data_IF_659662379297
#
_entry.id   IF_659662379297
#
_cell.length_a   1.000
_cell.length_b   1.000
_cell.length_c   1.000
_cell.angle_alpha   90.00
_cell.angle_beta   90.00
_cell.angle_gamma   90.00
#
_symmetry.space_group_name_H-M   'P 1'
#
loop_
_entity.id
_entity.type
_entity.pdbx_description
1 polymer ?
#
# COMPACT_ATOMS: atom_id res chain seq x y z
N UNK A 1 -38.36 7.29 14.91
CA UNK A 1 -37.50 8.65 14.27
C UNK A 1 -36.49 8.67 12.89
N UNK A 2 -36.03 7.52 12.84
CA UNK A 2 -34.60 7.37 12.24
C UNK A 2 -35.46 6.18 10.32
N UNK A 3 -36.59 6.11 10.59
CA UNK A 3 -37.08 5.10 9.59
C UNK A 3 -38.36 6.09 8.58
N UNK A 4 -38.34 7.50 9.13
CA UNK A 4 -39.10 7.89 8.33
C UNK A 4 -38.50 8.93 6.76
N UNK A 5 -37.42 9.32 7.60
CA UNK A 5 -36.45 9.70 6.11
C UNK A 5 -36.01 9.07 5.53
N UNK A 6 -36.21 7.91 5.12
CA UNK A 6 -35.74 6.74 4.31
C UNK A 6 -36.57 6.65 3.42
N UNK A 7 -38.02 6.88 4.05
CA UNK A 7 -39.37 6.56 3.20
C UNK A 7 -39.83 8.02 2.10
N UNK A 8 -39.00 9.08 2.24
CA UNK A 8 -39.55 10.11 1.67
C UNK A 8 -38.72 9.82 0.61
N UNK A 9 -37.53 9.80 0.69
CA UNK A 9 -36.62 9.90 -0.26
C UNK A 9 -36.64 8.77 -1.72
N UNK A 10 -37.42 7.90 -1.62
CA UNK A 10 -38.01 7.58 -2.49
C UNK A 10 -39.41 7.55 -3.00
N UNK A 11 -39.93 8.72 -2.93
CA UNK A 11 -41.36 8.91 -3.83
C UNK A 11 -40.84 10.01 -4.67
N UNK A 12 -39.98 10.87 -4.65
CA UNK A 12 -39.65 11.85 -5.70
C UNK A 12 -39.08 11.30 -6.72
N UNK A 13 -38.98 9.94 -7.56
CA UNK A 13 -38.68 9.56 -8.46
C UNK A 13 -39.38 8.97 -9.14
N UNK A 14 -40.36 8.99 -9.15
CA UNK A 14 -41.65 8.48 -9.62
C UNK A 14 -42.14 9.37 -11.46
N UNK A 15 -41.25 9.25 -12.17
CA UNK A 15 -41.79 10.67 -13.29
C UNK A 15 -40.81 10.49 -14.14
N UNK A 16 -40.21 9.28 -14.74
CA UNK A 16 -39.67 9.53 -15.77
C UNK A 16 -38.89 8.11 -15.75
N UNK A 17 -39.34 7.46 -17.20
CA UNK A 17 -38.89 6.35 -17.08
C UNK A 17 -37.26 6.69 -17.72
N UNK A 18 -36.66 5.75 -16.66
CA UNK A 18 -34.99 5.20 -16.98
C UNK A 18 -35.04 4.18 -17.46
N UNK A 19 -35.06 4.22 -18.66
CA UNK A 19 -34.67 3.04 -19.38
C UNK A 19 -32.94 2.73 -19.07
N UNK A 20 -32.87 1.34 -18.77
CA UNK A 20 -31.52 0.72 -18.92
C UNK A 20 -30.58 1.23 -19.57
N UNK A 21 -30.41 1.74 -20.57
CA UNK A 21 -30.14 2.65 -21.70
C UNK A 21 -29.28 3.84 -21.21
N UNK A 22 -29.65 4.06 -20.70
CA UNK A 22 -28.65 5.51 -19.74
C UNK A 22 -28.39 4.95 -18.84
N UNK A 23 -27.98 4.11 -17.86
CA UNK A 23 -26.82 3.48 -17.11
C UNK A 23 -25.87 3.21 -18.26
N UNK A 24 -25.71 2.61 -19.33
CA UNK A 24 -25.01 2.20 -20.41
C UNK A 24 -24.14 3.09 -20.74
N UNK A 25 -24.82 4.21 -20.93
CA UNK A 25 -24.19 5.85 -21.76
C UNK A 25 -23.35 6.59 -20.82
N UNK A 26 -23.34 6.40 -19.56
CA UNK A 26 -22.65 7.57 -18.44
C UNK A 26 -21.20 6.53 -18.47
N UNK A 27 -20.61 5.60 -18.84
CA UNK A 27 -19.17 4.90 -18.98
C UNK A 27 -19.08 4.70 -20.07
N UNK A 28 -19.31 4.88 -21.17
CA UNK A 28 -18.78 4.87 -23.00
C UNK A 28 -17.48 6.59 -22.83
N UNK A 29 -16.90 6.39 -21.91
CA UNK A 29 -15.29 7.21 -22.17
C UNK A 29 -14.84 6.12 -23.15
N UNK A 30 -14.78 6.83 -24.59
CA UNK A 30 -14.55 6.31 -25.79
C UNK A 30 -12.70 5.55 -25.32
N UNK A 31 -13.00 3.90 -25.07
CA UNK A 31 -11.52 3.53 -25.24
C UNK A 31 -10.96 3.60 -26.71
N UNK A 32 -9.82 4.20 -26.63
CA UNK A 32 -9.47 4.09 -28.27
C UNK A 32 -8.99 2.62 -28.32
N UNK A 33 -10.06 2.62 -29.70
CA UNK A 33 -10.01 0.92 -30.59
C UNK A 33 -8.05 0.92 -30.71
N UNK A 34 -7.87 0.02 -30.52
CA UNK A 34 -6.69 -0.70 -30.83
C UNK A 34 -5.23 -0.72 -30.32
N UNK A 35 -5.37 -1.54 -29.67
CA UNK A 35 -3.46 -2.90 -28.98
C UNK A 35 -3.73 -2.64 -27.69
N UNK A 36 -3.76 -3.79 -26.91
CA UNK A 36 -2.50 -4.39 -25.94
C UNK A 36 -4.10 -4.52 -24.99
N UNK A 37 -5.21 -5.44 -25.66
CA UNK A 37 -6.06 -5.94 -24.48
C UNK A 37 -5.41 -7.15 -23.02
N UNK A 38 -4.26 -7.67 -23.76
CA UNK A 38 -3.71 -8.61 -22.79
C UNK A 38 -2.29 -8.43 -22.34
N UNK A 39 -1.95 -7.41 -22.51
CA UNK A 39 -0.17 -6.83 -22.23
C UNK A 39 0.27 -8.34 -21.00
N UNK A 40 1.31 -8.98 -21.37
CA UNK A 40 1.56 -9.96 -19.98
C UNK A 40 2.69 -8.95 -19.25
N UNK A 41 2.53 -9.09 -17.95
CA UNK A 41 2.92 -8.20 -16.58
C UNK A 41 3.69 -9.19 -16.03
N UNK A 42 4.68 -8.76 -15.53
CA UNK A 42 5.67 -9.50 -14.88
C UNK A 42 5.61 -8.65 -13.54
N UNK A 43 5.39 -9.24 -12.41
CA UNK A 43 5.53 -8.21 -10.78
C UNK A 43 6.80 -8.45 -10.24
N UNK A 44 7.17 -7.27 -9.83
CA UNK A 44 8.28 -7.17 -9.55
C UNK A 44 8.04 -6.38 -8.48
N UNK A 45 9.58 -6.52 -7.19
CA UNK A 45 9.38 -5.50 -6.24
C UNK A 45 9.62 -4.07 -6.88
N UNK A 46 8.88 -3.49 -6.58
CA UNK A 46 8.67 -1.81 -6.30
C UNK A 46 10.05 -1.03 -5.52
N UNK A 47 9.38 -1.51 -4.61
CA UNK A 47 10.02 -1.00 -3.33
C UNK A 47 10.09 -1.35 -2.03
N UNK A 48 11.04 -0.95 -1.28
CA UNK A 48 11.05 -1.96 0.38
C UNK A 48 11.86 -0.81 1.42
N UNK A 49 11.13 -1.00 2.26
CA UNK A 49 11.69 -0.41 4.09
C UNK A 49 11.84 -1.39 4.99
N UNK A 50 12.79 -2.03 4.51
CA UNK A 50 13.95 -2.94 5.31
C UNK A 50 13.95 -2.64 6.75
N UNK A 51 13.43 -3.82 7.76
CA UNK A 51 13.52 -3.81 9.38
C UNK A 51 12.99 -2.37 9.91
N UNK A 52 12.30 -1.77 9.73
CA UNK A 52 11.55 -0.72 10.42
C UNK A 52 11.23 -1.36 11.90
N UNK A 53 11.39 -1.02 12.74
CA UNK A 53 10.71 -0.83 14.19
C UNK A 53 9.36 -0.73 14.38
N UNK A 54 8.41 -1.70 14.45
CA UNK A 54 7.06 -0.96 14.72
C UNK A 54 6.96 0.13 16.47
N UNK A 55 6.36 1.00 16.31
CA UNK A 55 6.49 2.07 17.15
C UNK A 55 4.94 1.73 17.92
N UNK A 56 3.70 1.54 17.25
CA UNK A 56 2.56 1.24 17.85
C UNK A 56 1.91 0.23 17.10
N UNK A 57 1.35 -0.90 17.79
CA UNK A 57 0.24 -1.80 17.15
C UNK A 57 -1.15 -1.55 18.09
N UNK A 58 -2.09 -1.09 17.13
CA UNK A 58 -3.68 -0.40 18.07
C UNK A 58 -4.67 -1.03 17.52
N UNK A 59 -5.10 -1.82 18.28
CA UNK A 59 -6.56 -2.81 17.54
C UNK A 59 -7.92 -1.66 17.30
N UNK A 60 -8.20 -1.06 18.14
CA UNK A 60 -9.37 -0.11 17.94
C UNK A 60 -8.89 1.63 17.23
N UNK A 61 -8.03 1.19 16.13
CA UNK A 61 -7.52 2.49 15.66
C UNK A 61 -7.71 2.20 14.13
N UNK A 62 -8.26 3.51 13.68
CA UNK A 62 -8.69 3.39 11.77
C UNK A 62 -7.64 3.49 11.18
N UNK A 63 -7.26 2.40 10.02
CA UNK A 63 -5.96 2.37 9.28
C UNK A 63 -5.42 0.94 9.33
N UNK A 64 -4.36 1.19 8.40
CA UNK A 64 -3.98 0.01 8.31
C UNK A 64 -2.16 0.05 9.15
N UNK A 65 -1.49 0.27 7.78
CA UNK A 65 0.09 0.89 8.39
C UNK A 65 -0.07 2.12 8.05
N UNK A 66 0.34 3.22 9.32
CA UNK A 66 1.01 4.31 9.27
C UNK A 66 2.12 4.46 9.04
N UNK A 67 3.01 4.98 7.98
CA UNK A 67 4.03 5.14 7.90
C UNK A 67 4.85 6.39 7.70
N UNK A 68 5.82 6.76 7.80
CA UNK A 68 6.56 8.00 8.00
C UNK A 68 6.59 8.30 6.15
N UNK A 69 6.45 9.71 5.64
CA UNK A 69 6.00 10.03 4.82
C UNK A 69 7.20 10.13 4.16
N UNK A 70 8.26 10.24 4.98
CA UNK A 70 10.07 10.47 4.32
C UNK A 70 10.60 8.72 3.90
N UNK A 71 10.13 7.88 4.59
CA UNK A 71 9.91 6.59 4.33
C UNK A 71 9.53 6.25 2.93
N UNK A 72 7.86 6.74 2.72
CA UNK A 72 7.25 5.78 1.70
C UNK A 72 7.87 6.58 0.54
N UNK A 73 8.44 8.00 0.41
CA UNK A 73 9.17 8.89 -0.65
C UNK A 73 10.37 8.37 -1.06
N UNK A 74 11.24 7.87 -0.34
CA UNK A 74 12.49 7.37 0.03
C UNK A 74 12.21 6.08 -0.99
N UNK A 75 11.59 5.06 -0.61
CA UNK A 75 10.94 3.82 -0.83
C UNK A 75 10.50 3.84 -2.08
N UNK A 76 9.31 4.88 -2.97
CA UNK A 76 9.05 4.87 -3.75
C UNK A 76 7.39 4.28 -3.85
N UNK A 77 6.96 4.60 -2.52
CA UNK A 77 5.14 3.91 -2.08
C UNK A 77 4.66 4.92 -1.80
N UNK A 78 3.56 4.87 -2.61
CA UNK A 78 2.26 6.35 -2.28
C UNK A 78 1.24 5.48 -1.26
N UNK A 79 0.90 6.61 -0.97
CA UNK A 79 0.12 6.75 0.16
C UNK A 79 -1.66 6.27 -0.23
N UNK A 80 -2.10 4.76 -0.13
CA UNK A 80 -3.05 3.78 -0.25
C UNK A 80 -2.67 2.55 -1.00
N UNK A 81 -1.36 2.93 -1.30
CA UNK A 81 -0.55 1.57 -2.35
C UNK A 81 -0.54 0.51 -1.46
N UNK A 82 -0.98 -1.02 -1.50
CA UNK A 82 -1.23 -2.39 -1.25
C UNK A 82 0.50 -2.53 -0.73
N UNK A 83 0.50 -2.90 0.38
CA UNK A 83 2.09 -3.10 0.86
C UNK A 83 1.63 -4.70 1.26
N UNK A 84 2.84 -5.36 1.41
CA UNK A 84 3.01 -6.71 1.98
C UNK A 84 3.99 -6.56 2.91
N UNK A 85 3.24 -7.14 4.44
CA UNK A 85 3.91 -6.44 5.69
C UNK A 85 4.80 -8.01 6.18
N UNK A 86 6.12 -8.22 6.01
CA UNK A 86 6.69 -9.10 6.73
C UNK A 86 7.59 -9.08 8.22
N UNK A 87 6.41 -9.68 9.14
CA UNK A 87 7.26 -10.07 10.86
C UNK A 87 8.59 -10.74 10.86
N UNK A 88 10.05 -9.93 11.08
CA UNK A 88 10.88 -10.44 11.79
C UNK A 88 11.11 -11.55 12.76
N UNK A 89 10.39 -10.69 13.69
CA UNK A 89 10.28 -11.89 15.04
C UNK A 89 9.64 -12.84 14.94
N UNK A 90 8.13 -12.87 14.56
CA UNK A 90 7.03 -13.49 14.70
C UNK A 90 6.88 -14.71 13.28
N UNK A 91 7.10 -13.83 12.23
CA UNK A 91 6.98 -14.52 10.97
C UNK A 91 5.83 -14.65 9.92
N UNK A 92 5.11 -13.61 10.81
CA UNK A 92 3.79 -13.53 10.26
C UNK A 92 4.11 -12.45 8.80
N UNK A 93 2.93 -12.72 7.76
CA UNK A 93 3.06 -12.12 6.63
C UNK A 93 1.63 -12.08 6.45
N UNK A 94 1.59 -10.74 5.71
CA UNK A 94 0.00 -9.99 5.51
C UNK A 94 0.25 -9.15 4.80
N UNK A 95 -1.04 -8.83 3.92
CA UNK A 95 -0.79 -7.52 2.98
C UNK A 95 -2.05 -6.43 4.13
N UNK A 96 -1.95 -5.28 3.57
CA UNK A 96 -2.76 -4.24 3.83
C UNK A 96 -2.14 -3.17 2.88
N UNK A 97 -2.78 -1.34 3.39
CA UNK A 97 -2.30 -0.42 2.15
C UNK A 97 -1.55 0.37 3.46
N UNK A 98 -1.14 1.47 2.42
CA UNK A 98 -0.09 2.46 3.51
C UNK A 98 -1.13 4.08 3.78
N UNK A 99 -0.91 4.58 4.98
CA UNK A 99 -1.34 5.83 5.13
C UNK A 99 -0.14 6.63 5.56
N UNK A 100 0.14 7.86 4.74
CA UNK A 100 1.06 9.08 5.18
C UNK A 100 1.16 9.41 6.65
N UNK A 101 2.16 8.81 7.41
CA UNK A 101 2.16 9.83 8.70
C UNK A 101 2.96 10.81 8.77
N UNK A 102 3.09 11.14 9.69
CA UNK A 102 4.35 12.77 10.33
C UNK A 102 5.46 12.38 9.62
N UNK A 103 5.78 13.29 8.73
CA UNK A 103 7.36 13.61 8.12
C UNK A 103 8.36 13.80 8.80
N UNK A 104 9.49 12.59 8.94
CA UNK A 104 10.30 12.44 9.32
C UNK A 104 10.34 12.36 11.48
N UNK A 105 9.21 11.55 11.56
CA UNK A 105 8.77 10.75 13.02
C UNK A 105 9.33 9.70 13.38
N UNK A 106 9.71 9.20 12.07
CA UNK A 106 9.97 7.75 12.18
C UNK A 106 8.87 6.61 12.60
N UNK A 107 7.47 6.82 12.41
CA UNK A 107 6.18 6.47 12.64
C UNK A 107 5.99 5.21 11.74
N UNK A 108 6.04 4.36 12.14
CA UNK A 108 5.41 3.06 12.18
C UNK A 108 4.52 2.13 12.93
N UNK A 109 3.09 2.64 12.52
CA UNK A 109 2.10 2.21 12.99
C UNK A 109 0.89 1.06 12.58
N UNK A 110 0.93 0.04 13.14
CA UNK A 110 -0.22 -1.11 12.62
C UNK A 110 -1.49 -0.95 13.27
N UNK A 111 -2.24 -0.46 12.77
CA UNK A 111 -3.46 -0.52 13.38
C UNK A 111 -4.93 -1.64 12.94
N UNK A 112 -5.56 -1.76 13.43
CA UNK A 112 -6.89 -2.71 13.47
C UNK A 112 -6.48 -3.90 13.48
N UNK A 113 -7.28 -4.50 12.41
CA UNK A 113 -6.71 -6.28 12.13
C UNK A 113 -5.35 -6.30 11.99
N UNK A 114 -4.61 -5.44 11.31
CA UNK A 114 -2.99 -6.03 10.74
C UNK A 114 -2.20 -5.36 12.54
N UNK A 115 -3.32 -4.72 13.73
CA UNK A 115 -2.25 -4.88 14.68
C UNK A 115 -2.31 -6.38 15.69
N UNK A 116 -2.94 -7.27 15.02
CA UNK A 116 -3.25 -8.38 15.75
C UNK A 116 -1.78 -9.19 15.09
N UNK A 117 -1.12 -9.35 14.39
CA UNK A 117 -0.42 -10.01 13.08
C UNK A 117 0.98 -9.24 13.98
N UNK A 118 1.42 -8.41 14.75
CA UNK A 118 2.92 -7.69 15.06
C UNK A 118 2.87 -7.36 16.74
N UNK A 119 3.80 -6.95 17.24
CA UNK A 119 3.75 -6.14 18.32
C UNK A 119 4.74 -4.87 18.54
N UNK A 120 4.75 -4.19 19.61
CA UNK A 120 5.07 -2.70 19.24
C UNK A 120 6.71 -3.26 19.98
N UNK A 121 7.91 -2.70 19.30
CA UNK A 121 9.36 -3.21 18.70
C UNK A 121 9.65 -4.20 18.03
N UNK A 122 8.95 -4.94 17.43
CA UNK A 122 9.08 -5.79 16.48
C UNK A 122 9.84 -5.40 14.97
N UNK A 123 10.38 -5.84 14.56
CA UNK A 123 11.19 -5.13 13.29
C UNK A 123 10.21 -5.91 11.60
N UNK A 124 9.64 -5.31 11.38
CA UNK A 124 8.96 -5.74 10.03
C UNK A 124 9.61 -5.12 8.87
N UNK A 125 9.37 -5.73 7.41
CA UNK A 125 10.01 -5.38 6.83
C UNK A 125 8.49 -4.86 5.78
N UNK A 126 8.40 -3.61 5.15
CA UNK A 126 7.69 -3.16 4.34
C UNK A 126 7.33 -3.42 2.38
N UNK A 127 6.65 -4.09 1.45
CA UNK A 127 7.24 -4.17 0.91
C UNK A 127 6.29 -3.38 -0.27
N UNK A 128 6.19 -3.10 -1.46
CA UNK A 128 5.31 -2.69 -2.59
C UNK A 128 6.22 -3.28 -3.55
N UNK A 129 5.07 -3.97 -4.46
CA UNK A 129 4.97 -4.88 -6.23
C UNK A 129 4.18 -3.80 -7.20
N UNK A 130 4.88 -4.05 -7.86
CA UNK A 130 4.19 -3.15 -9.50
C UNK A 130 4.17 -4.22 -10.68
N UNK A 131 3.31 -3.99 -11.20
CA UNK A 131 3.37 -5.02 -12.52
C UNK A 131 4.33 -4.41 -13.71
N UNK A 132 5.09 -5.02 -14.40
CA UNK A 132 5.83 -4.32 -15.71
C UNK A 132 5.84 -5.04 -16.43
N UNK A 133 5.85 -4.41 -17.89
CA UNK A 133 6.32 -5.02 -18.96
C UNK A 133 7.42 -6.10 -19.21
N UNK A 134 7.68 -7.08 -19.81
CA UNK A 134 8.77 -7.96 -19.90
C UNK A 134 10.47 -6.87 -20.51
N UNK A 135 10.57 -6.14 -21.31
CA UNK A 135 11.53 -5.48 -21.35
C UNK A 135 11.56 -4.20 -20.18
N UNK A 136 10.95 -3.58 -19.45
CA UNK A 136 10.77 -2.60 -18.35
C UNK A 136 11.89 -3.67 -17.07
N UNK A 137 10.95 -4.58 -17.40
CA UNK A 137 11.48 -5.49 -15.68
C UNK A 137 12.69 -6.17 -15.83
N UNK A 138 13.25 -6.30 -17.05
CA UNK A 138 14.63 -6.64 -17.35
C UNK A 138 15.95 -5.48 -16.73
N UNK A 139 14.98 -4.18 -16.52
CA UNK A 139 15.84 -2.99 -16.33
C UNK A 139 15.60 -2.57 -15.41
N UNK A 140 14.62 -2.88 -14.27
CA UNK A 140 13.77 -2.50 -13.37
C UNK A 140 14.57 -2.70 -12.06
N UNK A 141 15.15 -2.06 -11.50
CA UNK A 141 15.86 -1.95 -9.96
C UNK A 141 14.94 -1.34 -8.99
N UNK A 142 14.43 -1.50 -7.98
CA UNK A 142 14.05 -1.32 -6.88
C UNK A 142 14.60 -0.33 -5.65
N UNK A 143 13.62 0.63 -5.33
CA UNK A 143 13.87 1.29 -4.09
C UNK A 143 14.14 0.65 -2.88
N UNK A 144 15.38 0.30 -2.24
CA UNK A 144 15.82 -0.22 -0.57
C UNK A 144 15.90 0.76 0.00
N UNK A 145 14.94 0.95 0.80
CA UNK A 145 15.20 1.87 2.31
C UNK A 145 15.77 1.01 3.54
N UNK A 146 16.95 1.19 3.91
CA UNK A 146 17.81 0.46 5.35
C UNK A 146 17.31 1.99 6.66
N UNK A 147 16.61 1.35 7.70
CA UNK A 147 16.51 2.42 8.94
C UNK A 147 17.25 1.78 10.18
N UNK A 148 17.73 2.81 10.47
CA UNK A 148 17.81 2.92 12.10
C UNK A 148 17.12 2.24 12.76
N UNK A 149 17.70 2.30 14.12
CA UNK A 149 16.58 1.83 15.69
C UNK A 149 15.68 2.70 15.88
N UNK A 150 15.60 4.27 15.76
CA UNK A 150 14.91 5.52 15.35
C UNK A 150 13.68 5.45 14.10
N UNK A 151 13.94 4.54 13.66
CA UNK A 151 13.02 4.62 11.96
C UNK A 151 13.83 5.52 11.01
N UNK A 152 14.85 6.15 10.90
CA UNK A 152 15.37 7.08 10.01
C UNK A 152 16.36 6.24 9.35
N UNK A 153 16.35 7.08 8.07
CA UNK A 153 16.92 6.62 7.25
C UNK A 153 18.39 6.18 7.33
N UNK A 154 19.48 5.35 7.29
CA UNK A 154 20.55 4.89 7.19
C UNK A 154 21.03 4.79 5.79
N UNK A 155 20.52 4.17 4.96
CA UNK A 155 20.84 4.11 3.63
C UNK A 155 19.53 3.90 2.47
N UNK A 156 19.59 4.31 1.38
CA UNK A 156 18.91 4.20 0.46
C UNK A 156 19.75 3.47 -0.52
N UNK A 157 19.24 2.32 -1.47
CA UNK A 157 20.15 1.42 -2.35
C UNK A 157 19.20 1.04 -3.51
N UNK A 158 19.27 0.75 -4.76
CA UNK A 158 18.74 0.00 -5.64
C UNK A 158 18.76 -1.61 -6.27
N UNK A 159 19.89 -2.16 -5.09
CA UNK A 159 20.54 -3.19 -4.84
C UNK A 159 20.55 -4.20 -3.78
N UNK A 160 20.06 -5.13 -4.16
CA UNK A 160 20.30 -6.52 -2.58
C UNK A 160 21.40 -6.93 -3.12
N UNK A 161 22.67 -7.03 -2.68
CA UNK A 161 23.76 -8.42 -2.46
C UNK A 161 23.18 -9.42 -1.84
N UNK A 162 23.43 -10.34 -1.99
CA UNK A 162 23.44 -12.05 -0.83
C UNK A 162 24.67 -11.73 -0.16
N UNK A 163 24.10 -12.02 1.27
CA UNK A 163 24.63 -12.10 2.45
C UNK A 163 24.19 -11.76 3.42
N UNK A 164 25.24 -11.70 4.77
CA UNK A 164 24.97 -11.57 6.33
C UNK A 164 24.68 -10.37 5.81
N UNK A 165 23.27 -9.78 6.99
CA UNK A 165 22.94 -8.39 7.66
C UNK A 165 23.91 -7.57 7.51
N UNK A 166 25.21 -8.29 8.69
CA UNK A 166 26.74 -7.51 8.99
C UNK A 166 27.09 -6.76 7.95
N UNK A 167 27.16 -7.86 6.68
CA UNK A 167 27.66 -7.36 5.68
C UNK A 167 27.25 -6.34 4.79
N UNK A 168 25.84 -5.63 4.91
CA UNK A 168 25.51 -4.82 4.23
C UNK A 168 25.74 -3.32 4.82
N UNK A 169 25.63 -3.58 6.20
CA UNK A 169 25.48 -2.16 7.06
C UNK A 169 26.89 -1.28 5.86
#
# INVERSE_FOLDING_TARGET
>A
KQDSIYRESIRSVSGSKCTLERLFLCHRKSFPAGKDLYKMTIEMLKGKIHRATVVQAELDYVGSITVDEELLEAAGILEYEKVQIVDVNNGSRFETYTICGERGSGMICLNGAAARCVSTGDKIIIMAYAGYDPEEARTHKPAVVFVDEENKISRVTNYEKHGLLKDMA
#
